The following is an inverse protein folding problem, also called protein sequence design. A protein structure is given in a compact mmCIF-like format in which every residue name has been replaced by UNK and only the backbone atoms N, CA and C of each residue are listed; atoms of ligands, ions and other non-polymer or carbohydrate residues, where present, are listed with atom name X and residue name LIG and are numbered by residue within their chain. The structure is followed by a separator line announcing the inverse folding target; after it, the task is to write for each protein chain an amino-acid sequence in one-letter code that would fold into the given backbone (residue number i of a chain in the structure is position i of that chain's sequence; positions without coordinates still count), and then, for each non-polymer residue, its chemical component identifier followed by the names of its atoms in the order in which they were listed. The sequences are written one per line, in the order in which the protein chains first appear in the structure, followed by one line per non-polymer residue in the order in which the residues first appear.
data_IF_276870260458
#
_entry.id   IF_276870260458
#
_cell.length_a   1.000
_cell.length_b   1.000
_cell.length_c   1.000
_cell.angle_alpha   90.00
_cell.angle_beta   90.00
_cell.angle_gamma   90.00
#
_symmetry.space_group_name_H-M   'P 1'
#
loop_
_entity.id
_entity.type
_entity.pdbx_description
1 polymer ?
#
# COMPACT_ATOMS: atom_id res chain seq x y z
N UNK A 1 5.89 12.22 41.92
CA UNK A 1 5.36 11.58 40.89
C UNK A 1 6.29 10.35 40.21
N UNK A 2 5.78 9.53 40.00
CA UNK A 2 6.18 8.25 39.34
C UNK A 2 6.63 8.81 38.38
N UNK A 3 7.84 8.70 37.49
CA UNK A 3 8.24 8.47 36.31
C UNK A 3 8.33 7.84 35.74
N UNK A 4 6.57 7.54 34.78
CA UNK A 4 6.13 6.36 33.74
C UNK A 4 5.89 7.19 32.28
N UNK A 5 5.98 6.59 31.73
CA UNK A 5 5.67 6.24 30.04
C UNK A 5 4.10 6.55 30.37
N UNK A 6 3.59 6.99 29.53
CA UNK A 6 2.20 7.41 29.52
C UNK A 6 1.62 6.82 28.40
N UNK A 7 0.42 5.10 27.74
CA UNK A 7 0.32 4.56 26.48
C UNK A 7 -0.43 6.76 25.98
N UNK A 8 -0.69 6.59 24.54
CA UNK A 8 -1.34 7.85 24.18
C UNK A 8 -1.50 7.83 22.66
N UNK A 9 -2.77 8.44 22.28
CA UNK A 9 -3.16 7.88 20.93
C UNK A 9 -2.45 9.27 20.23
N UNK A 10 -2.09 8.88 19.05
CA UNK A 10 -1.14 9.28 18.07
C UNK A 10 -1.79 11.33 18.06
N UNK A 11 -2.79 11.64 17.97
CA UNK A 11 -3.70 12.53 17.64
C UNK A 11 -3.32 13.72 18.99
N UNK A 12 -2.84 12.91 20.03
CA UNK A 12 -2.22 13.94 21.41
C UNK A 12 -0.58 14.11 21.64
N UNK A 13 0.25 13.48 20.51
CA UNK A 13 1.09 14.07 20.33
C UNK A 13 2.12 15.51 19.97
N UNK A 14 2.85 16.04 20.73
CA UNK A 14 2.96 17.20 20.24
C UNK A 14 4.88 17.49 20.02
N UNK A 15 4.70 18.52 19.53
CA UNK A 15 5.77 19.28 19.28
C UNK A 15 7.17 19.34 20.72
N UNK A 16 8.08 18.81 20.61
CA UNK A 16 8.84 18.52 22.16
C UNK A 16 8.05 17.24 23.16
N UNK A 17 7.92 16.65 23.06
CA UNK A 17 7.17 15.24 23.62
C UNK A 17 8.53 14.21 23.62
N UNK A 18 8.35 13.40 24.50
CA UNK A 18 9.64 12.68 24.56
C UNK A 18 8.68 11.32 24.41
N UNK A 19 8.88 10.08 23.63
CA UNK A 19 8.09 9.23 22.77
C UNK A 19 9.24 8.14 23.01
N UNK A 20 8.90 6.50 24.03
CA UNK A 20 8.95 5.68 23.76
C UNK A 20 8.54 4.70 22.72
N UNK A 21 9.65 4.16 22.24
CA UNK A 21 9.23 3.00 21.30
C UNK A 21 9.74 1.54 21.16
N UNK A 22 9.08 0.63 20.99
CA UNK A 22 9.29 -0.56 21.36
C UNK A 22 9.79 -1.41 19.22
N UNK A 23 10.34 -2.58 19.74
CA UNK A 23 10.49 -2.92 18.56
C UNK A 23 9.25 -3.43 17.78
N UNK A 24 9.13 -3.59 16.30
CA UNK A 24 8.10 -3.68 15.26
C UNK A 24 7.16 -2.29 15.74
N UNK A 25 7.12 -1.56 16.48
CA UNK A 25 6.39 -0.06 16.60
C UNK A 25 6.44 0.58 15.48
N UNK A 26 5.36 1.14 15.21
CA UNK A 26 5.42 2.47 13.95
C UNK A 26 5.70 3.90 14.68
N UNK A 27 6.28 4.71 13.81
CA UNK A 27 6.63 5.83 14.28
C UNK A 27 6.09 7.20 14.01
N UNK A 28 5.47 7.75 15.17
CA UNK A 28 4.10 8.41 14.80
C UNK A 28 4.50 9.88 14.22
N UNK A 29 5.54 10.34 15.05
CA UNK A 29 5.91 11.60 13.96
C UNK A 29 7.40 11.85 14.09
N UNK A 30 7.79 12.65 13.56
CA UNK A 30 9.07 12.97 12.66
C UNK A 30 9.74 13.39 14.46
N UNK A 31 10.96 12.97 14.55
CA UNK A 31 11.76 12.64 16.23
C UNK A 31 13.03 12.20 16.39
N UNK A 32 13.78 13.26 16.96
CA UNK A 32 15.25 12.94 16.87
C UNK A 32 15.52 11.89 18.15
N UNK A 33 16.58 11.02 17.49
CA UNK A 33 16.90 9.47 18.49
C UNK A 33 18.01 10.15 19.37
N UNK A 34 17.29 10.00 20.38
CA UNK A 34 18.44 10.36 22.16
C UNK A 34 18.97 9.34 22.71
N UNK A 35 17.92 8.02 22.61
CA UNK A 35 18.38 6.59 23.47
C UNK A 35 18.27 5.68 22.37
N UNK A 36 18.91 4.50 22.50
CA UNK A 36 18.78 3.04 21.97
C UNK A 36 19.10 2.25 23.00
N UNK A 37 18.01 0.82 22.91
CA UNK A 37 18.98 -0.25 23.66
C UNK A 37 20.26 -0.80 23.35
N UNK A 38 20.35 -0.77 21.40
CA UNK A 38 22.08 -1.10 21.25
C UNK A 38 22.97 -0.54 21.72
N UNK A 39 23.65 -1.12 22.08
CA UNK A 39 25.29 -0.30 22.85
C UNK A 39 25.95 0.34 22.15
N UNK A 40 25.80 0.01 20.70
CA UNK A 40 26.61 1.49 19.60
C UNK A 40 26.05 2.61 19.44
N UNK A 41 25.02 2.85 19.73
CA UNK A 41 23.63 3.91 19.85
C UNK A 41 22.98 3.60 18.71
N UNK A 42 22.50 2.56 17.84
CA UNK A 42 22.27 2.16 16.86
C UNK A 42 20.80 2.29 16.60
N UNK A 43 20.41 2.59 15.68
CA UNK A 43 18.69 2.10 15.63
C UNK A 43 17.99 1.45 14.18
N UNK A 44 17.65 0.41 13.66
CA UNK A 44 17.04 0.25 12.37
C UNK A 44 15.90 0.51 12.08
N UNK A 45 15.67 1.71 11.51
CA UNK A 45 13.72 1.60 10.95
C UNK A 45 13.83 1.23 9.35
N UNK A 46 12.22 0.45 9.08
CA UNK A 46 12.49 -0.12 7.87
C UNK A 46 11.31 1.24 7.29
N UNK A 47 11.73 1.68 5.80
CA UNK A 47 11.55 2.66 5.32
C UNK A 47 10.30 2.37 3.97
N UNK A 48 9.87 1.29 4.47
CA UNK A 48 9.10 0.20 2.77
C UNK A 48 7.73 1.58 2.34
N UNK A 49 7.25 1.89 3.72
CA UNK A 49 6.14 2.57 3.61
C UNK A 49 6.60 4.07 3.64
N UNK A 50 7.47 4.59 2.80
CA UNK A 50 7.79 5.43 2.49
C UNK A 50 8.62 5.52 0.88
N UNK A 51 9.27 4.98 1.09
CA UNK A 51 10.55 5.09 -0.63
C UNK A 51 10.47 3.45 -1.12
N UNK A 52 9.98 2.44 -0.49
CA UNK A 52 9.54 1.17 -1.22
C UNK A 52 10.75 0.40 -1.16
N UNK A 53 12.14 0.84 -0.32
CA UNK A 53 13.18 -0.18 -0.33
C UNK A 53 12.93 -1.03 1.03
N UNK A 54 12.90 -1.80 1.12
CA UNK A 54 12.69 -3.13 2.30
C UNK A 54 14.07 -3.73 2.59
N UNK A 55 15.60 -2.44 2.43
CA UNK A 55 16.20 -2.93 3.04
C UNK A 55 16.19 -1.38 4.78
N UNK A 56 16.32 -2.76 5.84
CA UNK A 56 16.59 -1.51 7.34
C UNK A 56 17.56 -0.41 7.01
N UNK A 57 17.27 1.07 7.33
CA UNK A 57 17.86 2.03 6.91
C UNK A 57 18.25 2.35 8.26
N UNK A 58 20.17 2.46 9.33
CA UNK A 58 20.75 2.55 10.03
C UNK A 58 20.25 3.91 10.52
N UNK A 59 20.26 4.07 11.63
CA UNK A 59 20.04 5.38 12.60
C UNK A 59 21.11 5.81 13.80
N UNK A 60 21.34 6.57 14.06
CA UNK A 60 22.01 6.83 15.49
C UNK A 60 21.68 7.75 16.34
N UNK A 61 21.98 7.67 17.63
CA UNK A 61 21.16 8.50 18.44
C UNK A 61 22.64 9.61 18.60
N UNK A 62 22.00 10.76 18.64
CA UNK A 62 22.84 12.36 19.01
C UNK A 62 24.09 12.01 19.55
N UNK A 63 25.25 13.00 19.08
CA UNK A 63 26.38 12.48 19.68
C UNK A 63 26.33 13.18 21.02
N UNK A 64 26.83 12.91 22.10
CA UNK A 64 26.69 13.75 23.76
C UNK A 64 25.69 12.96 24.36
N UNK A 65 24.94 12.00 23.84
CA UNK A 65 23.58 11.15 24.37
C UNK A 65 24.19 9.51 24.28
N UNK A 66 24.78 9.53 22.95
CA UNK A 66 25.46 8.33 22.43
C UNK A 66 26.22 7.49 23.19
N UNK A 67 27.06 8.24 24.48
CA UNK A 67 27.81 7.71 25.72
C UNK A 67 27.42 7.38 26.95
N UNK A 68 26.11 7.37 26.68
CA UNK A 68 24.86 7.01 28.01
C UNK A 68 24.44 5.52 27.92
N UNK A 69 25.26 5.05 29.13
CA UNK A 69 24.58 3.12 29.14
C UNK A 69 23.15 3.08 29.77
N UNK A 70 22.35 4.66 30.20
CA UNK A 70 21.21 4.44 30.37
C UNK A 70 20.22 5.56 29.64
N UNK A 71 18.49 4.80 29.60
CA UNK A 71 17.88 5.37 29.18
C UNK A 71 17.92 6.67 29.90
N UNK A 72 17.75 8.17 28.48
CA UNK A 72 17.51 9.72 29.16
C UNK A 72 16.32 10.10 29.95
N UNK A 73 16.36 10.34 31.27
CA UNK A 73 15.87 10.79 32.04
C UNK A 73 15.40 12.37 31.45
N UNK A 74 13.84 12.35 31.03
CA UNK A 74 13.18 13.60 30.47
C UNK A 74 12.93 14.62 31.15
N UNK A 75 13.08 14.76 32.65
CA UNK A 75 13.19 15.79 33.57
C UNK A 75 14.55 16.24 33.74
N UNK A 76 15.84 15.46 33.25
CA UNK A 76 17.12 16.10 33.44
C UNK A 76 17.47 16.32 31.87
N UNK A 77 16.61 16.35 30.85
CA UNK A 77 16.58 17.18 29.32
C UNK A 77 16.86 18.39 29.45
N UNK A 78 17.65 19.14 29.59
CA UNK A 78 18.11 20.85 29.47
C UNK A 78 19.01 21.54 28.43
N UNK A 79 18.85 20.44 27.56
CA UNK A 79 19.15 20.47 25.94
C UNK A 79 18.07 21.40 24.85
N UNK A 80 18.59 22.02 23.68
CA UNK A 80 17.99 22.63 23.04
C UNK A 80 18.23 22.27 21.37
N UNK A 81 16.63 21.83 20.75
CA UNK A 81 17.15 21.57 19.14
C UNK A 81 16.96 22.88 18.37
N UNK A 82 17.63 22.84 17.49
CA UNK A 82 17.27 23.97 16.65
C UNK A 82 16.81 23.41 15.29
N UNK A 83 16.19 23.55 14.50
CA UNK A 83 15.79 22.54 13.18
C UNK A 83 15.85 23.53 12.33
N UNK A 84 16.03 23.57 10.86
CA UNK A 84 15.41 23.64 8.97
C UNK A 84 13.58 23.65 9.70
N UNK A 85 12.94 24.74 8.59
CA UNK A 85 11.96 24.52 8.58
C UNK A 85 11.48 23.23 8.21
N UNK A 86 10.23 22.66 8.39
CA UNK A 86 9.20 21.60 7.72
C UNK A 86 9.19 21.74 5.89
N UNK A 87 9.97 20.33 5.46
CA UNK A 87 10.27 20.17 3.86
C UNK A 87 9.74 18.78 3.44
N UNK A 88 9.49 18.57 2.28
CA UNK A 88 9.48 17.33 1.51
C UNK A 88 10.51 16.64 1.78
N UNK A 89 11.58 17.00 1.82
CA UNK A 89 12.73 16.53 1.07
C UNK A 89 13.36 15.29 2.16
N UNK A 90 13.31 13.74 1.52
CA UNK A 90 12.98 13.14 2.49
C UNK A 90 14.79 12.49 2.93
N UNK A 91 15.53 13.09 1.78
CA UNK A 91 16.87 13.18 1.85
C UNK A 91 17.95 13.55 3.22
N UNK A 92 17.00 14.83 3.24
CA UNK A 92 17.49 16.53 3.69
C UNK A 92 16.90 16.32 5.20
N UNK A 93 17.89 16.31 6.30
CA UNK A 93 17.34 17.28 7.39
C UNK A 93 18.51 17.64 7.79
N UNK A 94 17.87 19.15 8.49
CA UNK A 94 19.64 19.50 9.06
C UNK A 94 18.96 20.24 10.53
N UNK A 95 19.50 20.64 11.40
CA UNK A 95 19.17 21.23 12.94
C UNK A 95 21.05 21.06 13.65
N UNK A 96 20.93 21.72 14.81
CA UNK A 96 21.84 21.52 16.26
C UNK A 96 20.77 21.65 17.29
N UNK A 97 21.64 20.40 18.01
CA UNK A 97 21.52 19.94 19.51
C UNK A 97 22.43 21.26 20.58
N UNK A 98 21.61 22.21 20.91
CA UNK A 98 22.81 23.19 21.99
C UNK A 98 22.48 22.36 23.49
N UNK A 99 23.32 22.00 23.91
CA UNK A 99 23.32 21.41 25.40
C UNK A 99 23.56 22.72 26.37
N UNK A 100 23.13 22.35 27.18
CA UNK A 100 22.89 23.89 28.75
C UNK A 100 24.49 24.22 28.51
N UNK A 101 25.80 23.38 28.14
CA UNK A 101 26.98 23.93 28.51
C UNK A 101 27.55 24.92 27.11
N UNK A 102 26.17 24.99 26.03
CA UNK A 102 26.39 26.14 24.62
C UNK A 102 27.27 25.24 23.61
N UNK A 103 27.67 23.95 23.95
CA UNK A 103 28.14 23.02 22.78
C UNK A 103 27.10 22.64 21.56
N UNK A 104 27.32 23.06 20.64
CA UNK A 104 26.36 22.89 19.17
C UNK A 104 27.03 21.25 19.04
N UNK A 105 25.86 20.80 18.63
CA UNK A 105 26.03 19.03 18.16
C UNK A 105 25.11 19.68 17.15
N UNK A 106 25.81 18.90 15.70
CA UNK A 106 25.45 18.58 14.13
C UNK A 106 23.98 17.37 13.96
N UNK A 107 22.83 18.35 13.24
CA UNK A 107 21.96 17.26 13.60
C UNK A 107 21.81 17.10 11.99
N UNK A 108 22.09 15.57 11.45
CA UNK A 108 21.38 15.05 10.14
C UNK A 108 20.59 13.67 10.22
N UNK A 109 20.63 13.72 8.92
CA UNK A 109 19.37 12.59 8.63
C UNK A 109 19.18 11.16 9.14
N UNK A 110 20.54 10.80 9.55
CA UNK A 110 21.05 9.96 10.48
C UNK A 110 20.41 9.63 12.00
N UNK A 111 19.98 11.12 12.48
CA UNK A 111 19.80 11.28 13.97
C UNK A 111 18.01 11.22 13.72
N UNK A 112 17.47 11.69 12.56
CA UNK A 112 16.38 11.43 12.60
C UNK A 112 14.90 10.55 11.69
N UNK A 113 14.72 10.06 13.03
CA UNK A 113 13.06 8.95 12.96
C UNK A 113 12.32 9.41 12.39
N UNK A 114 11.55 8.96 11.35
CA UNK A 114 10.60 9.88 10.14
C UNK A 114 9.07 8.86 10.66
N UNK A 115 8.15 9.69 10.63
CA UNK A 115 6.87 8.89 10.80
C UNK A 115 6.08 8.43 9.65
N UNK A 116 5.87 7.21 9.90
CA UNK A 116 5.38 6.08 8.91
C UNK A 116 6.49 4.88 8.72
N UNK A 117 7.77 5.11 9.70
CA UNK A 117 8.36 4.25 9.33
C UNK A 117 8.27 3.01 10.41
N UNK A 118 8.92 1.93 10.51
CA UNK A 118 8.38 1.22 11.94
C UNK A 118 10.10 0.58 12.32
N UNK A 119 10.59 0.46 13.77
CA UNK A 119 11.71 0.22 13.98
C UNK A 119 11.78 -1.51 14.31
N UNK A 120 12.98 -2.02 14.10
CA UNK A 120 13.33 -3.03 13.56
C UNK A 120 15.02 -3.58 14.01
N UNK A 121 15.39 -4.36 15.19
CA UNK A 121 16.19 -5.32 15.20
C UNK A 121 17.20 -4.00 16.54
N UNK A 122 15.59 -3.43 17.34
CA UNK A 122 16.48 -2.40 18.61
C UNK A 122 15.02 -2.56 19.69
N UNK A 123 15.39 -3.22 21.07
CA UNK A 123 14.41 -3.34 21.43
C UNK A 123 13.52 -2.03 21.95
N UNK A 124 14.08 -0.94 21.97
CA UNK A 124 13.72 0.06 22.54
C UNK A 124 14.50 1.49 22.24
N UNK A 125 13.76 2.25 21.75
CA UNK A 125 14.23 3.62 21.51
C UNK A 125 13.75 4.78 22.21
N UNK A 126 14.27 5.76 22.49
CA UNK A 126 13.48 6.94 23.15
C UNK A 126 14.23 8.48 21.86
N UNK A 127 12.96 8.80 21.67
CA UNK A 127 13.13 9.99 20.95
C UNK A 127 12.69 11.33 20.87
N UNK A 128 12.43 12.68 20.82
CA UNK A 128 11.72 13.42 20.96
C UNK A 128 11.55 14.62 19.65
N UNK A 129 10.24 14.53 19.96
CA UNK A 129 9.34 15.02 18.37
C UNK A 129 9.80 16.29 18.26
N UNK A 130 10.25 16.41 16.74
CA UNK A 130 10.43 17.41 16.21
C UNK A 130 9.49 18.08 15.13
N UNK A 131 8.63 17.41 14.27
CA UNK A 131 7.58 17.99 13.70
C UNK A 131 6.67 16.92 14.31
N UNK A 132 5.32 17.58 14.34
CA UNK A 132 3.89 16.86 14.12
C UNK A 132 2.68 16.98 13.16
N UNK A 133 2.11 16.05 13.46
CA UNK A 133 0.92 16.47 12.42
C UNK A 133 1.17 16.46 10.84
N UNK A 134 0.70 17.67 10.74
CA UNK A 134 0.86 18.11 8.81
C UNK A 134 2.55 18.48 9.00
N UNK A 135 3.19 19.25 9.57
CA UNK A 135 4.61 18.87 9.28
C UNK A 135 5.24 18.05 8.77
N UNK A 136 4.98 16.83 9.24
CA UNK A 136 6.09 15.55 9.48
C UNK A 136 6.25 16.31 7.82
N UNK A 137 7.51 15.30 7.59
CA UNK A 137 8.13 15.14 6.04
C UNK A 137 7.02 14.35 5.05
N UNK A 138 6.87 12.96 5.96
CA UNK A 138 6.02 12.33 5.33
C UNK A 138 4.16 12.63 4.70
N UNK A 139 3.92 13.46 5.54
CA UNK A 139 2.50 14.15 5.48
C UNK A 139 3.12 15.42 4.26
N UNK A 140 3.97 15.80 4.27
CA UNK A 140 4.43 17.02 3.11
C UNK A 140 4.88 16.48 1.96
N UNK A 141 5.11 14.95 2.02
CA UNK A 141 5.26 14.53 0.17
C UNK A 141 3.79 14.13 0.12
N UNK A 142 2.85 13.77 0.77
CA UNK A 142 1.79 13.02 0.85
C UNK A 142 0.20 14.63 -0.04
N UNK A 143 0.27 14.40 -1.21
CA UNK A 143 -0.65 14.97 -2.05
C UNK A 143 -2.35 15.12 -1.46
N UNK A 144 -2.48 14.36 -0.34
CA UNK A 144 -3.89 14.68 -0.22
C UNK A 144 -5.44 13.33 -0.90
N UNK A 145 -6.35 13.43 -0.51
CA UNK A 145 -7.42 12.60 -1.27
C UNK A 145 -7.66 13.70 -2.12
N UNK A 146 -6.79 13.36 -3.27
CA UNK A 146 -7.46 14.44 -3.76
C UNK A 146 -8.85 13.63 -5.02
N UNK A 147 -10.10 14.16 -5.30
CA UNK A 147 -11.43 13.82 -6.11
C UNK A 147 -11.39 13.45 -7.05
N UNK A 148 -11.57 12.66 -7.21
CA UNK A 148 -11.46 11.34 -8.47
C UNK A 148 -12.87 11.93 -9.52
N UNK A 149 -12.96 11.70 -11.14
CA UNK A 149 -13.82 12.08 -11.54
C UNK A 149 -13.71 10.91 -12.80
N UNK A 150 -14.50 10.02 -12.96
CA UNK A 150 -14.41 9.41 -14.19
C UNK A 150 -14.64 10.02 -15.32
N UNK A 151 -14.45 9.19 -16.80
CA UNK A 151 -14.60 9.95 -18.06
C UNK A 151 -15.76 9.78 -18.38
N UNK A 152 -16.27 8.89 -17.84
CA UNK A 152 -17.85 8.48 -18.21
C UNK A 152 -18.76 9.85 -17.54
N UNK A 153 -18.65 10.56 -16.54
CA UNK A 153 -19.23 11.39 -15.81
C UNK A 153 -18.99 12.72 -15.76
N UNK A 154 -17.71 12.76 -17.01
CA UNK A 154 -17.28 13.92 -17.81
C UNK A 154 -18.47 14.29 -19.05
N UNK A 155 -18.39 12.90 -19.54
CA UNK A 155 -19.42 12.27 -20.96
C UNK A 155 -20.41 13.23 -20.93
N UNK A 156 -21.26 12.38 -19.90
CA UNK A 156 -22.66 12.22 -19.28
C UNK A 156 -22.95 13.80 -18.95
N UNK A 157 -22.11 14.60 -18.51
CA UNK A 157 -22.21 16.74 -18.39
C UNK A 157 -22.02 17.32 -19.87
N UNK A 158 -21.20 16.55 -20.78
CA UNK A 158 -20.92 17.08 -21.91
C UNK A 158 -22.46 16.79 -22.47
N UNK A 159 -22.71 15.31 -23.20
CA UNK A 159 -24.36 15.31 -23.45
C UNK A 159 -25.39 15.76 -22.69
N UNK A 160 -25.57 16.03 -21.67
CA UNK A 160 -26.72 16.70 -20.84
C UNK A 160 -26.20 18.20 -21.06
N UNK A 161 -25.30 18.86 -21.51
CA UNK A 161 -25.40 20.36 -21.71
C UNK A 161 -25.62 20.48 -23.58
N UNK A 162 -25.85 19.11 -24.42
CA UNK A 162 -25.85 19.21 -25.55
C UNK A 162 -27.72 19.40 -25.59
N UNK A 163 -28.41 18.17 -24.75
CA UNK A 163 -29.79 17.98 -24.17
C UNK A 163 -30.11 19.89 -24.07
N UNK A 164 -29.43 20.39 -22.92
CA UNK A 164 -29.92 21.94 -22.77
C UNK A 164 -29.19 23.11 -24.10
N UNK A 165 -28.77 22.60 -24.60
CA UNK A 165 -28.87 23.72 -26.03
C UNK A 165 -29.53 23.16 -26.55
N UNK A 166 -29.90 22.02 -27.06
CA UNK A 166 -30.99 21.81 -28.34
C UNK A 166 -32.47 22.33 -27.35
N UNK A 167 -32.80 22.25 -26.50
CA UNK A 167 -34.16 22.59 -25.74
C UNK A 167 -34.13 24.45 -26.08
N UNK A 168 -33.04 24.60 -25.88
CA UNK A 168 -32.88 26.33 -25.94
C UNK A 168 -33.38 26.60 -27.13
N UNK A 169 -32.85 26.06 -28.49
CA UNK A 169 -33.26 26.05 -29.73
C UNK A 169 -34.66 25.60 -30.31
N UNK A 170 -35.23 24.54 -29.12
CA UNK A 170 -36.75 24.05 -29.48
C UNK A 170 -37.90 24.78 -29.03
N UNK A 171 -37.29 25.39 -27.54
CA UNK A 171 -37.88 27.02 -27.16
C UNK A 171 -37.81 27.81 -28.11
N UNK A 172 -37.30 28.39 -28.47
CA UNK A 172 -36.69 29.60 -29.13
C UNK A 172 -37.76 29.23 -30.57
N UNK A 173 -37.23 28.43 -31.32
CA UNK A 173 -38.49 27.83 -32.77
C UNK A 173 -39.77 28.04 -32.35
N UNK A 174 -40.30 27.21 -30.97
CA UNK A 174 -41.85 27.36 -30.75
C UNK A 174 -42.21 28.75 -30.39
N UNK A 175 -41.33 29.85 -29.78
CA UNK A 175 -41.42 31.08 -29.23
C UNK A 175 -42.06 31.68 -30.82
N UNK A 176 -41.12 31.65 -31.62
CA UNK A 176 -40.99 32.26 -32.53
C UNK A 176 -42.19 31.99 -33.76
N UNK A 177 -42.04 30.94 -34.00
CA UNK A 177 -43.51 30.14 -34.78
C UNK A 177 -44.76 30.46 -34.03
N UNK A 178 -45.03 30.53 -32.45
CA UNK A 178 -46.02 31.39 -31.75
C UNK A 178 -46.69 32.69 -32.60
N UNK A 179 -44.93 33.65 -32.22
CA UNK A 179 -45.32 34.77 -32.68
C UNK A 179 -45.96 35.10 -34.01
N UNK A 180 -45.04 34.34 -35.17
CA UNK A 180 -45.58 34.47 -36.34
C UNK A 180 -47.18 34.03 -36.98
N UNK A 181 -47.45 32.95 -35.95
CA UNK A 181 -48.69 32.69 -36.08
C UNK A 181 -50.07 33.51 -35.68
N UNK A 182 -49.79 34.10 -34.55
CA UNK A 182 -50.24 34.80 -33.67
C UNK A 182 -50.79 36.48 -34.76
N UNK A 183 -49.32 36.73 -35.08
CA UNK A 183 -49.49 37.88 -36.24
C UNK A 183 -49.96 37.62 -37.54
N UNK A 184 -50.08 36.61 -37.94
CA UNK A 184 -50.25 36.17 -39.44
C UNK A 184 -52.30 36.25 -38.93
N UNK A 185 -52.85 35.95 -38.37
CA UNK A 185 -54.44 35.19 -38.08
C UNK A 185 -55.01 36.41 -36.54
N UNK A 186 -54.49 37.51 -36.35
CA UNK A 186 -54.86 38.43 -35.76
C UNK A 186 -56.47 39.41 -36.22
N UNK A 187 -56.25 38.90 -37.92
CA UNK A 187 -57.91 39.43 -37.86
C UNK A 187 -58.70 38.19 -37.85
N UNK A 188 -58.16 37.47 -37.58
CA UNK A 188 -59.80 36.42 -37.50
C UNK A 188 -60.00 36.22 -36.00
N UNK A 189 -61.37 37.39 -35.59
CA UNK A 189 -61.93 37.23 -34.51
C UNK A 189 -62.01 35.64 -33.57
N UNK A 190 -62.27 35.03 -34.70
CA UNK A 190 -62.81 33.46 -33.96
C UNK A 190 -62.05 32.56 -33.52
N UNK A 191 -60.47 33.21 -33.97
CA UNK A 191 -59.31 32.15 -32.60
C UNK A 191 -58.47 32.95 -31.68
N UNK A 192 -58.76 34.51 -31.78
CA UNK A 192 -58.00 35.41 -30.84
C UNK A 192 -59.26 34.73 -29.57
N UNK A 193 -59.13 34.29 -28.72
CA UNK A 193 -59.73 34.31 -27.56
C UNK A 193 -59.23 35.19 -26.48
N UNK A 194 -60.12 36.18 -25.80
CA UNK A 194 -59.32 37.42 -25.04
C UNK A 194 -59.03 36.36 -23.61
N UNK A 195 -57.76 36.90 -22.72
CA UNK A 195 -57.89 36.81 -21.55
C UNK A 195 -59.01 37.42 -20.78
N UNK A 196 -59.16 36.75 -19.39
CA UNK A 196 -60.80 37.00 -18.54
C UNK A 196 -60.48 38.28 -18.25
N UNK A 197 -59.91 39.39 -18.48
CA UNK A 197 -59.51 41.15 -18.30
C UNK A 197 -59.56 41.76 -19.63
N UNK A 198 -59.96 41.22 -20.64
CA UNK A 198 -60.20 42.17 -21.98
C UNK A 198 -59.56 42.32 -22.67
N UNK A 199 -58.20 42.31 -22.27
CA UNK A 199 -56.79 42.73 -22.69
C UNK A 199 -56.19 41.95 -23.86
N UNK A 200 -55.87 41.96 -25.24
CA UNK A 200 -55.45 41.67 -25.95
C UNK A 200 -53.75 41.66 -25.90
N UNK A 201 -53.24 40.51 -25.37
CA UNK A 201 -52.02 40.58 -25.17
C UNK A 201 -51.18 40.52 -26.59
N UNK A 202 -49.82 41.26 -26.51
CA UNK A 202 -49.17 41.71 -28.01
C UNK A 202 -48.62 40.57 -28.65
N UNK A 203 -48.37 40.03 -29.95
CA UNK A 203 -47.38 39.07 -29.92
C UNK A 203 -46.33 38.80 -29.55
N UNK A 204 -45.38 39.89 -29.56
CA UNK A 204 -44.27 39.56 -29.18
C UNK A 204 -44.17 39.22 -27.16
N UNK A 205 -45.11 39.17 -26.70
CA UNK A 205 -45.70 38.88 -24.91
C UNK A 205 -45.86 37.70 -24.84
N UNK A 206 -46.80 37.56 -25.73
CA UNK A 206 -47.58 35.82 -26.10
C UNK A 206 -46.49 35.07 -26.70
N UNK A 207 -45.37 35.32 -27.21
CA UNK A 207 -44.50 35.13 -27.68
C UNK A 207 -43.27 34.28 -26.13
N UNK A 208 -43.04 35.29 -25.68
CA UNK A 208 -42.19 35.47 -24.55
C UNK A 208 -42.64 34.08 -23.43
N UNK A 209 -44.22 34.83 -23.12
CA UNK A 209 -44.97 33.47 -22.54
C UNK A 209 -44.77 32.01 -23.13
N UNK A 210 -45.08 31.57 -24.48
CA UNK A 210 -45.20 30.74 -24.69
C UNK A 210 -43.20 30.11 -24.65
N UNK A 211 -42.18 30.84 -24.54
CA UNK A 211 -40.97 30.50 -24.68
C UNK A 211 -40.83 29.61 -23.50
N UNK A 212 -41.43 30.26 -22.39
CA UNK A 212 -41.33 29.64 -20.87
C UNK A 212 -42.18 28.51 -20.91
N UNK A 213 -43.37 28.47 -21.25
CA UNK A 213 -44.21 27.40 -21.61
C UNK A 213 -43.47 26.08 -21.89
N UNK A 214 -42.88 26.45 -23.10
CA UNK A 214 -42.20 25.42 -23.85
C UNK A 214 -40.83 24.59 -23.14
N UNK A 215 -40.52 25.96 -21.87
CA UNK A 215 -39.37 24.92 -21.23
C UNK A 215 -39.81 23.81 -20.90
N UNK A 216 -40.88 24.33 -19.81
CA UNK A 216 -41.90 23.62 -18.81
C UNK A 216 -42.45 22.25 -19.83
N UNK A 217 -42.98 22.05 -20.74
CA UNK A 217 -43.24 21.42 -21.45
C UNK A 217 -42.08 20.31 -21.98
N UNK A 218 -40.81 21.00 -22.46
CA UNK A 218 -39.55 20.27 -23.00
C UNK A 218 -39.23 19.90 -21.95
N UNK A 219 -39.29 19.84 -20.59
CA UNK A 219 -38.15 19.65 -19.62
C UNK A 219 -37.78 18.36 -19.45
N UNK A 220 -38.19 17.35 -19.97
CA UNK A 220 -38.38 16.24 -20.19
C UNK A 220 -37.11 15.49 -21.10
N UNK A 221 -36.43 16.46 -21.65
CA UNK A 221 -35.50 16.58 -22.43
C UNK A 221 -34.43 16.49 -22.04
N UNK A 222 -34.07 16.87 -20.38
CA UNK A 222 -33.10 16.90 -19.61
C UNK A 222 -33.29 15.45 -18.75
N UNK A 223 -32.42 14.60 -18.43
CA UNK A 223 -33.28 12.83 -18.33
C UNK A 223 -32.23 12.96 -16.51
N UNK A 224 -33.19 13.82 -15.97
CA UNK A 224 -32.43 13.92 -14.17
C UNK A 224 -32.76 12.34 -13.73
N UNK A 225 -33.26 11.92 -14.14
CA UNK A 225 -32.97 10.02 -13.97
C UNK A 225 -31.62 9.67 -14.63
N UNK A 226 -31.27 10.03 -15.14
CA UNK A 226 -29.85 9.51 -15.41
C UNK A 226 -29.08 9.63 -14.78
N UNK A 227 -28.59 10.29 -13.91
CA UNK A 227 -27.57 10.64 -12.55
C UNK A 227 -28.19 9.49 -11.86
N UNK A 228 -29.14 9.46 -11.49
CA UNK A 228 -29.81 8.65 -10.18
C UNK A 228 -29.37 7.27 -10.83
N UNK A 229 -29.87 7.02 -11.73
CA UNK A 229 -29.85 5.67 -12.66
C UNK A 229 -28.18 5.10 -12.58
N UNK A 230 -27.34 6.27 -13.13
CA UNK A 230 -25.87 5.62 -13.38
C UNK A 230 -25.35 5.33 -11.69
N UNK A 231 -25.68 6.37 -10.71
CA UNK A 231 -25.09 6.06 -9.35
C UNK A 231 -25.63 4.63 -8.87
N UNK A 232 -26.64 4.47 -9.08
CA UNK A 232 -27.54 3.11 -8.60
C UNK A 232 -26.37 1.39 -9.32
N UNK A 233 -26.23 1.73 -10.76
CA UNK A 233 -25.39 1.34 -11.06
C UNK A 233 -23.67 0.95 -10.76
N UNK A 234 -23.82 1.79 -10.60
CA UNK A 234 -22.38 2.07 -9.93
C UNK A 234 -21.94 1.66 -8.53
N UNK A 235 -23.31 1.69 -7.64
CA UNK A 235 -23.41 1.00 -6.04
C UNK A 235 -23.29 -0.33 -6.39
N UNK A 236 -24.58 -0.64 -7.46
CA UNK A 236 -24.35 -2.63 -8.09
C UNK A 236 -22.79 -2.80 -8.03
N UNK A 237 -22.30 -2.65 -8.90
CA UNK A 237 -21.15 -3.03 -9.88
C UNK A 237 -20.04 -2.77 -8.41
N UNK A 238 -20.40 -1.93 -7.60
CA UNK A 238 -19.10 -2.01 -6.06
C UNK A 238 -19.44 -3.23 -5.49
N UNK A 239 -20.85 -3.34 -4.90
CA UNK A 239 -21.52 -4.49 -4.53
C UNK A 239 -20.98 -6.12 -5.03
N UNK A 240 -20.74 -5.89 -6.29
CA UNK A 240 -20.35 -7.27 -6.90
C UNK A 240 -18.59 -7.22 -6.78
N UNK A 241 -18.29 -6.43 -6.95
CA UNK A 241 -16.76 -6.48 -6.65
C UNK A 241 -16.14 -6.47 -5.19
N UNK A 242 -17.04 -6.34 -4.10
CA UNK A 242 -17.08 -6.32 -2.76
C UNK A 242 -17.48 -8.02 -2.47
N UNK A 243 -18.05 -8.58 -3.47
CA UNK A 243 -18.98 -9.53 -3.00
C UNK A 243 -18.22 -10.76 -3.35
N UNK A 244 -17.32 -10.61 -3.96
CA UNK A 244 -16.38 -11.43 -5.01
C UNK A 244 -15.93 -12.56 -4.43
N UNK A 245 -15.64 -13.61 -4.45
CA UNK A 245 -14.68 -14.68 -3.66
C UNK A 245 -13.70 -14.61 -4.30
N UNK A 246 -13.44 -14.72 -5.26
CA UNK A 246 -12.19 -14.88 -6.15
C UNK A 246 -11.22 -13.15 -5.86
N UNK A 247 -11.20 -12.40 -5.45
CA UNK A 247 -10.97 -11.53 -4.55
C UNK A 247 -10.55 -11.29 -2.91
N UNK A 248 -10.86 -12.00 -2.73
CA UNK A 248 -10.48 -13.12 -1.25
C UNK A 248 -8.86 -13.24 -1.11
N UNK A 249 -8.18 -12.27 -0.04
CA UNK A 249 -7.10 -13.26 0.31
C UNK A 249 -7.16 -13.47 1.82
N UNK A 250 -6.97 -15.54 2.07
CA UNK A 250 -6.79 -16.09 2.91
C UNK A 250 -6.03 -15.70 4.08
N UNK A 251 -4.49 -15.87 3.43
CA UNK A 251 -3.33 -14.98 4.37
C UNK A 251 -3.18 -14.19 5.33
N UNK A 252 -4.55 -13.05 4.94
CA UNK A 252 -5.14 -11.66 5.57
C UNK A 252 -6.08 -11.49 6.00
N UNK A 253 -7.26 -12.86 5.98
CA UNK A 253 -8.69 -12.68 5.90
C UNK A 253 -8.97 -11.65 5.97
N UNK A 254 -8.33 -10.99 4.44
CA UNK A 254 -9.23 -9.85 3.76
C UNK A 254 -10.07 -9.63 2.36
N UNK A 255 -11.43 -9.51 2.19
CA UNK A 255 -11.81 -8.89 1.11
C UNK A 255 -11.24 -7.46 0.78
N UNK A 256 -11.54 -7.31 -0.43
CA UNK A 256 -11.05 -6.17 -1.01
C UNK A 256 -12.73 -5.13 -1.06
N UNK A 257 -11.49 -3.74 -0.93
CA UNK A 257 -11.91 -2.52 -0.21
C UNK A 257 -12.41 -1.57 -1.36
N UNK A 258 -13.41 -1.71 -1.70
CA UNK A 258 -13.30 -0.35 -3.12
C UNK A 258 -13.52 1.19 -1.89
N UNK A 259 -12.35 1.58 -1.63
CA UNK A 259 -12.43 3.31 -1.33
C UNK A 259 -12.74 4.32 -2.01
N UNK A 260 -13.16 4.42 -3.33
CA UNK A 260 -13.74 5.06 -3.86
C UNK A 260 -14.96 5.37 -5.01
N UNK A 261 -16.16 5.27 -4.99
CA UNK A 261 -17.88 4.28 -5.15
C UNK A 261 -17.99 5.32 -6.34
N UNK A 262 -17.25 6.21 -7.09
CA UNK A 262 -17.53 6.77 -8.62
C UNK A 262 -16.44 6.81 -9.88
N UNK A 263 -15.53 5.69 -9.68
CA UNK A 263 -14.76 5.18 -10.71
C UNK A 263 -14.70 3.71 -11.07
N UNK A 264 -15.35 2.97 -10.45
CA UNK A 264 -15.43 1.82 -11.11
C UNK A 264 -15.27 1.38 -12.43
N UNK A 265 -16.13 1.92 -13.44
CA UNK A 265 -16.12 2.04 -14.80
C UNK A 265 -14.77 2.58 -14.95
N UNK A 266 -14.20 2.83 -14.56
CA UNK A 266 -13.01 3.68 -14.94
C UNK A 266 -11.69 2.39 -15.29
N UNK A 267 -11.78 1.17 -14.29
CA UNK A 267 -10.87 0.09 -14.29
C UNK A 267 -11.15 -0.56 -15.50
N UNK A 268 -12.41 -0.53 -16.63
CA UNK A 268 -12.48 -1.27 -17.79
C UNK A 268 -11.27 -0.11 -18.69
N UNK A 269 -10.89 1.22 -18.42
CA UNK A 269 -10.31 2.30 -19.40
C UNK A 269 -8.70 1.89 -19.01
N UNK A 270 -8.12 1.61 -18.38
CA UNK A 270 -6.77 1.43 -17.91
C UNK A 270 -6.03 0.94 -18.96
N UNK A 271 -4.99 1.84 -19.70
CA UNK A 271 -4.05 1.44 -20.40
C UNK A 271 -2.67 1.49 -19.97
N UNK A 272 -1.97 1.56 -18.97
CA UNK A 272 -0.60 1.53 -18.28
C UNK A 272 -0.83 1.47 -17.39
N UNK A 273 -0.78 0.39 -16.69
CA UNK A 273 -0.90 -0.31 -15.20
C UNK A 273 0.88 -0.24 -14.52
N UNK A 274 1.33 0.88 -13.82
CA UNK A 274 2.18 1.22 -12.94
C UNK A 274 2.25 0.76 -11.83
N UNK A 275 2.84 -0.40 -11.68
CA UNK A 275 3.50 -1.22 -10.48
C UNK A 275 4.89 -1.22 -9.69
N UNK A 276 4.74 -0.84 -8.24
CA UNK A 276 5.61 -0.64 -7.64
C UNK A 276 6.64 -2.32 -8.20
N UNK A 277 7.70 -2.30 -8.11
CA UNK A 277 8.55 -3.78 -7.54
C UNK A 277 8.39 -4.17 -6.56
N UNK A 278 8.62 -3.71 -5.19
CA UNK A 278 8.59 -3.90 -3.91
C UNK A 278 7.49 -4.11 -3.39
N UNK A 279 7.08 -5.43 -2.60
CA UNK A 279 5.60 -5.62 -1.99
C UNK A 279 4.43 -5.43 -2.83
N UNK A 280 4.79 -5.44 -4.32
CA UNK A 280 3.79 -5.69 -5.18
C UNK A 280 3.81 -6.70 -6.32
N UNK A 281 5.32 -6.70 -6.94
CA UNK A 281 5.57 -7.71 -7.94
C UNK A 281 6.37 -9.14 -7.12
N UNK A 282 7.03 -8.43 -6.13
CA UNK A 282 7.93 -9.29 -5.41
C UNK A 282 7.70 -9.37 -4.19
N UNK A 283 6.95 -10.69 -3.63
CA UNK A 283 6.83 -10.49 -1.91
C UNK A 283 8.54 -10.03 -1.33
N UNK A 284 8.43 -9.78 0.29
CA UNK A 284 9.67 -9.51 0.74
C UNK A 284 10.40 -11.19 1.57
N UNK A 285 10.41 -11.87 0.20
CA UNK A 285 11.19 -13.00 0.95
C UNK A 285 12.48 -13.20 0.42
N UNK A 286 13.46 -12.78 1.04
CA UNK A 286 14.97 -13.29 -0.15
C UNK A 286 15.27 -14.49 0.25
N UNK A 287 15.29 -15.44 -0.75
CA UNK A 287 16.18 -16.68 -0.80
C UNK A 287 17.29 -16.75 -1.67
N UNK A 288 18.00 -17.77 -0.69
CA UNK A 288 19.61 -17.83 -1.86
C UNK A 288 19.06 -19.17 -2.31
N UNK A 289 19.22 -19.34 -3.66
CA UNK A 289 18.84 -20.07 -4.79
C UNK A 289 20.68 -20.93 -5.23
N UNK A 290 21.44 -20.37 -5.71
CA UNK A 290 22.34 -20.74 -5.86
C UNK A 290 23.83 -19.52 -5.62
N UNK A 291 24.66 -20.25 -5.36
CA UNK A 291 26.03 -19.20 -5.99
C UNK A 291 27.02 -19.59 -6.86
N UNK A 292 27.93 -18.95 -7.54
CA UNK A 292 29.00 -19.84 -7.96
C UNK A 292 30.25 -19.27 -7.14
N UNK A 293 31.31 -20.22 -7.29
CA UNK A 293 32.63 -19.55 -6.38
C UNK A 293 33.63 -20.76 -7.22
N UNK A 294 34.60 -20.00 -7.86
CA UNK A 294 35.37 -20.87 -8.17
C UNK A 294 35.16 -21.07 -9.74
N UNK A 295 34.69 -20.45 -10.12
CA UNK A 295 33.46 -21.12 -11.53
C UNK A 295 32.70 -22.11 -11.23
N UNK A 296 32.45 -23.11 -10.20
CA UNK A 296 31.88 -24.04 -10.11
C UNK A 296 30.37 -23.24 -9.82
N UNK A 297 29.34 -24.08 -10.35
CA UNK A 297 28.35 -23.91 -9.52
C UNK A 297 27.07 -24.72 -8.30
N UNK A 298 26.99 -24.02 -7.20
CA UNK A 298 26.66 -24.75 -6.60
C UNK A 298 24.80 -24.47 -6.18
N UNK A 299 24.66 -24.99 -6.74
CA UNK A 299 23.01 -24.56 -6.94
C UNK A 299 22.49 -26.05 -5.52
N UNK A 300 21.19 -24.82 -4.76
CA UNK A 300 20.80 -25.25 -3.30
C UNK A 300 19.22 -25.63 -3.36
N UNK A 301 19.03 -26.96 -4.27
CA UNK A 301 17.93 -26.91 -4.76
C UNK A 301 17.32 -28.13 -3.18
N UNK A 302 17.93 -28.21 -1.96
CA UNK A 302 17.48 -28.45 -0.68
C UNK A 302 16.61 -27.74 0.18
N UNK A 303 17.05 -26.26 -0.16
CA UNK A 303 16.21 -25.25 0.11
C UNK A 303 15.38 -24.68 -0.68
N UNK A 304 15.16 -25.19 -1.45
CA UNK A 304 13.76 -25.23 -2.46
C UNK A 304 12.75 -26.18 -1.45
N UNK A 305 12.97 -27.12 -1.73
CA UNK A 305 12.11 -28.39 -1.20
C UNK A 305 11.65 -28.31 0.38
N UNK A 306 12.82 -27.36 1.12
CA UNK A 306 12.49 -27.08 2.33
C UNK A 306 11.66 -25.74 2.33
N UNK A 307 12.12 -24.89 1.58
CA UNK A 307 11.03 -24.02 1.69
C UNK A 307 8.96 -24.12 1.19
N UNK A 308 9.09 -24.80 0.50
CA UNK A 308 7.88 -26.10 0.12
C UNK A 308 7.65 -26.52 1.02
N UNK A 309 8.18 -27.23 1.82
CA UNK A 309 7.80 -27.95 3.49
C UNK A 309 7.66 -26.74 4.29
N UNK A 310 7.96 -26.01 4.48
CA UNK A 310 7.62 -24.71 5.46
C UNK A 310 6.38 -24.51 4.98
N UNK A 311 6.37 -23.73 3.55
CA UNK A 311 4.83 -23.17 3.17
C UNK A 311 3.76 -24.22 3.71
N UNK A 312 4.20 -25.33 3.66
CA UNK A 312 2.87 -26.45 4.03
C UNK A 312 2.42 -27.04 5.44
N UNK A 313 3.90 -26.45 6.18
CA UNK A 313 3.77 -27.05 7.40
C UNK A 313 3.07 -25.50 8.55
N UNK A 314 2.84 -24.35 7.73
CA UNK A 314 2.57 -23.25 7.82
C UNK A 314 0.83 -23.33 7.81
N UNK A 315 0.49 -23.98 6.64
CA UNK A 315 -1.24 -24.10 6.54
C UNK A 315 -1.45 -25.44 7.29
N UNK A 316 -0.81 -26.35 7.52
CA UNK A 316 -1.66 -27.25 8.67
C UNK A 316 -1.51 -27.21 9.72
N UNK A 317 -1.16 -25.58 10.70
CA UNK A 317 -0.62 -25.90 11.42
C UNK A 317 -2.26 -24.93 11.94
N UNK A 318 -2.63 -23.61 10.95
CA UNK A 318 -3.97 -23.03 11.02
C UNK A 318 -4.92 -23.14 10.67
N UNK A 319 -5.01 -24.84 10.16
CA UNK A 319 -6.00 -25.40 9.45
C UNK A 319 -6.51 -25.95 10.88
N UNK A 320 -5.81 -26.42 11.60
CA UNK A 320 -5.81 -27.35 12.77
C UNK A 320 -6.35 -26.53 14.02
N UNK A 321 -6.49 -25.33 14.40
CA UNK A 321 -7.03 -24.31 15.12
C UNK A 321 -8.41 -24.56 14.82
N UNK A 322 -8.96 -23.38 13.92
CA UNK A 322 -10.37 -23.44 13.45
C UNK A 322 -10.88 -24.37 13.42
N UNK A 323 -10.93 -25.30 12.84
CA UNK A 323 -11.25 -27.12 12.99
C UNK A 323 -11.69 -27.71 14.73
N UNK A 324 -10.96 -27.06 15.56
CA UNK A 324 -11.84 -27.13 17.35
C UNK A 324 -12.01 -26.27 17.49
N UNK A 325 -13.26 -25.13 17.24
CA UNK A 325 -13.60 -24.56 17.94
C UNK A 325 -15.00 -24.73 17.51
N UNK A 326 -15.62 -25.93 16.42
CA UNK A 326 -16.81 -26.75 15.72
C UNK A 326 -18.23 -27.51 17.20
N UNK A 327 -17.54 -27.66 18.00
CA UNK A 327 -18.31 -28.81 18.51
C UNK A 327 -18.39 -28.96 20.18
N UNK A 328 -19.75 -28.82 20.40
CA UNK A 328 -20.23 -29.20 21.74
C UNK A 328 -20.15 -28.80 22.82
N UNK A 329 -20.99 -28.32 24.11
CA UNK A 329 -21.28 -28.54 25.44
C UNK A 329 -21.34 -29.67 26.08
N UNK A 330 -20.79 -29.79 27.71
CA UNK A 330 -21.35 -29.66 28.96
C UNK A 330 -20.50 -30.78 29.79
N UNK A 331 -19.81 -29.55 30.59
CA UNK A 331 -19.93 -29.87 32.10
C UNK A 331 -19.43 -31.84 32.57
N UNK A 332 -18.16 -31.55 33.12
CA UNK A 332 -17.59 -32.08 34.40
C UNK A 332 -16.65 -31.35 34.90
N UNK A 333 -15.77 -31.25 36.32
CA UNK A 333 -14.61 -31.11 37.33
C UNK A 333 -14.34 -32.69 37.30
N UNK A 334 -13.65 -32.63 36.84
CA UNK A 334 -12.43 -32.76 38.49
C UNK A 334 -10.33 -32.44 38.66
N UNK A 335 -10.07 -31.54 39.80
CA UNK A 335 -8.95 -31.48 39.93
C UNK A 335 -7.73 -31.76 39.62
N UNK A 336 -6.67 -31.15 39.65
CA UNK A 336 -5.29 -31.41 39.94
C UNK A 336 -4.45 -32.09 40.49
N UNK A 337 -4.20 -32.89 40.08
CA UNK A 337 -2.41 -32.67 40.93
C UNK A 337 -1.22 -32.56 40.42
N UNK A 338 -0.47 -31.31 40.30
CA UNK A 338 0.75 -31.31 41.57
C UNK A 338 2.35 -31.56 40.95
N UNK A 339 3.12 -30.89 40.49
CA UNK A 339 4.31 -31.06 40.25
C UNK A 339 5.25 -31.69 41.36
N UNK A 340 6.43 -32.13 40.96
CA UNK A 340 7.04 -32.36 41.95
C UNK A 340 8.90 -32.96 41.12
N UNK A 341 9.89 -32.51 41.88
CA UNK A 341 11.13 -32.65 41.10
C UNK A 341 11.51 -33.61 41.72
N UNK A 342 12.51 -34.23 41.59
CA UNK A 342 14.04 -34.56 41.36
C UNK A 342 15.51 -34.61 41.17
N UNK A 343 16.42 -34.42 41.73
CA UNK A 343 18.55 -34.58 41.75
C UNK A 343 18.71 -34.79 40.16
N UNK A 344 20.40 -34.27 40.02
CA UNK A 344 21.08 -34.76 39.40
C UNK A 344 21.75 -36.23 40.22
N UNK A 345 22.84 -36.78 39.91
CA UNK A 345 23.86 -37.83 40.17
C UNK A 345 23.96 -38.50 39.46
N UNK A 346 25.46 -38.79 39.09
CA UNK A 346 26.69 -39.61 37.99
C UNK A 346 27.18 -40.53 38.65
N UNK A 347 28.12 -41.96 37.91
CA UNK A 347 28.96 -41.75 37.35
C UNK A 347 28.77 -43.37 36.29
N UNK A 348 29.84 -44.07 35.63
CA UNK A 348 29.52 -45.15 35.22
C UNK A 348 30.77 -45.11 33.54
N UNK A 349 31.67 -46.07 33.55
CA UNK A 349 33.09 -46.42 32.86
C UNK A 349 32.66 -47.58 31.84
N UNK A 350 33.07 -47.45 30.53
CA UNK A 350 33.54 -48.07 29.72
C UNK A 350 33.38 -49.89 29.58
N UNK A 351 33.56 -50.36 28.66
CA UNK A 351 34.69 -50.25 26.93
C UNK A 351 34.44 -51.03 25.89
N UNK A 352 35.15 -50.69 24.78
CA UNK A 352 35.08 -51.26 23.25
C UNK A 352 34.07 -52.12 22.22
N UNK A 353 34.34 -52.41 20.96
CA UNK A 353 35.01 -52.60 20.50
C UNK A 353 35.04 -52.55 18.61
N UNK A 354 35.26 -52.67 17.74
CA UNK A 354 36.85 -53.30 17.73
C UNK A 354 37.41 -53.04 16.21
N UNK A 355 37.76 -53.90 14.90
CA UNK A 355 38.59 -53.44 13.67
C UNK A 355 37.41 -53.08 12.09
N UNK A 356 38.26 -52.36 11.25
CA UNK A 356 39.19 -52.20 10.64
C UNK A 356 39.71 -52.87 9.38
N UNK A 357 40.06 -52.23 8.40
CA UNK A 357 40.94 -52.55 7.04
C UNK A 357 39.83 -52.87 5.62
N UNK A 358 40.41 -53.16 5.02
CA UNK A 358 41.26 -52.84 3.93
C UNK A 358 41.45 -52.31 2.65
N UNK A 359 41.49 -51.52 1.81
CA UNK A 359 42.87 -51.32 0.56
C UNK A 359 42.73 -52.02 -0.36
N UNK A 360 42.29 -51.70 -1.63
CA UNK A 360 42.94 -51.61 -3.07
C UNK A 360 43.49 -53.17 -3.55
N UNK A 361 42.81 -52.86 -4.88
CA UNK A 361 44.14 -53.44 -6.25
C UNK A 361 43.39 -52.94 -7.34
N UNK A 362 44.46 -52.82 -8.57
CA UNK A 362 44.40 -51.92 -9.39
C UNK A 362 44.22 -53.10 -10.33
N UNK A 363 43.24 -52.75 -11.77
CA UNK A 363 43.15 -53.80 -12.92
C UNK A 363 42.59 -52.55 -14.51
N UNK A 364 43.61 -52.95 -15.75
CA UNK A 364 43.59 -52.63 -16.44
C UNK A 364 42.15 -52.76 -17.69
N UNK A 365 41.64 -51.92 -18.65
CA UNK A 365 40.73 -52.48 -19.83
C UNK A 365 40.28 -50.80 -20.70
N UNK A 366 40.78 -51.48 -21.64
CA UNK A 366 40.75 -49.86 -23.03
C UNK A 366 39.10 -50.20 -23.23
N UNK A 367 38.45 -48.53 -23.13
CA UNK A 367 37.38 -48.42 -23.77
C UNK A 367 36.93 -47.22 -24.32
N UNK A 368 36.34 -46.79 -25.16
CA UNK A 368 35.73 -45.34 -26.07
C UNK A 368 34.39 -44.89 -25.32
N UNK A 369 35.00 -43.38 -25.69
CA UNK A 369 33.52 -42.54 -26.08
C UNK A 369 33.24 -41.59 -24.69
N UNK A 370 33.34 -39.99 -25.46
CA UNK A 370 31.78 -39.27 -24.60
C UNK A 370 32.39 -38.32 -23.64
N UNK A 371 32.72 -36.78 -24.15
CA UNK A 371 32.41 -35.98 -22.78
C UNK A 371 31.14 -35.00 -23.10
N UNK A 372 30.34 -35.49 -21.33
CA UNK A 372 29.10 -34.50 -21.37
C UNK A 372 29.68 -33.20 -21.56
N UNK A 373 29.43 -32.44 -22.30
CA UNK A 373 29.66 -31.39 -22.51
C UNK A 373 27.74 -30.70 -22.00
N UNK A 374 27.34 -30.43 -20.70
CA UNK A 374 26.60 -29.53 -20.12
C UNK A 374 27.20 -28.18 -20.60
N UNK A 375 26.37 -27.72 -21.18
CA UNK A 375 25.88 -25.80 -21.47
C UNK A 375 24.46 -25.28 -21.56
N UNK A 376 23.77 -25.68 -20.79
CA UNK A 376 22.45 -25.02 -20.60
C UNK A 376 23.23 -23.67 -19.94
N UNK A 377 22.08 -22.63 -20.18
CA UNK A 377 22.29 -21.47 -19.80
C UNK A 377 21.46 -20.97 -18.90
N UNK A 378 21.89 -20.01 -18.29
CA UNK A 378 21.94 -19.60 -16.85
C UNK A 378 20.04 -18.99 -16.94
N UNK A 379 19.70 -19.07 -18.01
CA UNK A 379 17.91 -17.85 -17.83
C UNK A 379 17.18 -19.37 -18.42
N UNK A 380 17.22 -20.34 -18.52
CA UNK A 380 15.79 -21.50 -18.87
C UNK A 380 15.72 -22.40 -18.20
N UNK A 381 14.67 -21.79 -16.95
CA UNK A 381 13.98 -22.36 -15.97
C UNK A 381 12.28 -22.85 -17.16
N UNK A 382 11.83 -23.65 -17.58
CA UNK A 382 10.53 -23.27 -17.92
C UNK A 382 9.50 -22.86 -16.73
N UNK A 383 9.45 -21.58 -16.70
CA UNK A 383 8.00 -21.45 -16.11
C UNK A 383 6.59 -22.17 -16.39
N UNK A 384 6.03 -22.41 -15.01
CA UNK A 384 4.99 -23.26 -15.59
C UNK A 384 3.46 -22.18 -15.91
N UNK A 385 3.87 -22.05 -17.47
CA UNK A 385 2.93 -20.99 -17.47
C UNK A 385 1.39 -21.98 -18.49
N UNK A 386 0.67 -21.80 -17.05
CA UNK A 386 -0.78 -23.06 -17.42
C UNK A 386 -1.83 -21.91 -17.48
N UNK A 387 -1.27 -20.81 -18.72
CA UNK A 387 -2.86 -20.01 -19.05
C UNK A 387 -3.53 -20.47 -20.09
N UNK A 388 -4.26 -21.08 -20.19
CA UNK A 388 -5.37 -21.74 -20.75
C UNK A 388 -5.31 -20.53 -21.82
N UNK A 389 -5.39 -20.67 -22.93
CA UNK A 389 -5.31 -19.28 -24.10
C UNK A 389 -7.49 -19.87 -24.04
N UNK A 390 -8.23 -19.02 -23.89
CA UNK A 390 -9.50 -18.82 -24.28
C UNK A 390 -9.56 -18.28 -26.10
N UNK A 391 -9.75 -19.49 -26.49
CA UNK A 391 -9.56 -19.32 -28.29
C UNK A 391 -11.16 -18.52 -28.89
N UNK A 392 -11.85 -17.08 -28.04
CA UNK A 392 -12.22 -16.16 -28.47
C UNK A 392 -11.82 -14.93 -28.46
N UNK A 393 -10.47 -14.69 -27.74
CA UNK A 393 -9.89 -13.55 -27.48
C UNK A 393 -9.34 -13.34 -29.10
N UNK A 394 -9.34 -12.05 -29.91
CA UNK A 394 -9.07 -12.42 -31.38
C UNK A 394 -7.88 -10.83 -31.20
N UNK A 395 -6.74 -11.59 -31.83
CA UNK A 395 -5.83 -10.64 -32.14
C UNK A 395 -5.40 -9.32 -31.94
N UNK A 396 -4.38 -9.11 -31.42
CA UNK A 396 -3.76 -7.60 -31.45
C UNK A 396 -2.76 -7.20 -29.98
N UNK A 397 -1.36 -7.43 -30.47
CA UNK A 397 -0.60 -6.77 -29.60
C UNK A 397 0.92 -7.93 -29.47
N UNK A 398 1.94 -7.44 -30.13
CA UNK A 398 3.25 -7.74 -29.67
C UNK A 398 3.82 -7.32 -28.28
N UNK A 399 3.80 -8.03 -27.30
CA UNK A 399 4.65 -7.24 -25.93
C UNK A 399 6.43 -7.74 -26.05
N UNK A 400 7.07 -6.42 -26.99
CA UNK A 400 8.46 -7.14 -26.57
C UNK A 400 9.27 -6.71 -24.95
N UNK A 401 9.34 -8.21 -25.00
CA UNK A 401 9.79 -7.98 -23.36
C UNK A 401 12.02 -7.88 -23.28
N UNK A 402 12.24 -6.87 -23.26
CA UNK A 402 13.81 -6.40 -23.35
C UNK A 402 14.19 -7.03 -22.20
N UNK A 403 15.01 -8.34 -21.57
CA UNK A 403 16.23 -8.66 -20.77
C UNK A 403 17.24 -7.45 -20.51
N UNK A 404 16.73 -6.93 -18.99
CA UNK A 404 17.94 -6.03 -18.13
C UNK A 404 18.96 -7.00 -17.57
N UNK A 405 20.26 -7.26 -17.82
CA UNK A 405 21.62 -7.40 -17.37
C UNK A 405 22.04 -6.69 -16.21
N UNK A 406 21.57 -6.80 -14.69
CA UNK A 406 22.30 -5.99 -14.09
C UNK A 406 23.95 -6.43 -13.35
N UNK A 407 24.94 -6.29 -13.96
CA UNK A 407 26.18 -6.35 -13.38
C UNK A 407 26.93 -5.33 -12.29
N UNK A 408 26.98 -6.13 -11.30
CA UNK A 408 27.30 -5.29 -9.59
C UNK A 408 29.09 -5.38 -10.14
N UNK A 409 29.79 -4.27 -9.63
CA UNK A 409 30.94 -3.39 -10.08
C UNK A 409 31.52 -4.04 -9.14
N UNK A 410 32.41 -4.88 -8.64
CA UNK A 410 33.32 -5.85 -8.39
C UNK A 410 34.47 -4.36 -7.68
N UNK A 411 34.63 -4.26 -6.58
CA UNK A 411 35.96 -3.51 -5.70
C UNK A 411 36.97 -4.84 -5.36
N UNK A 412 38.34 -4.79 -5.34
CA UNK A 412 39.58 -5.35 -5.35
C UNK A 412 39.49 -5.14 -3.56
N UNK A 413 39.53 -6.42 -2.97
CA UNK A 413 40.40 -6.22 -1.26
C UNK A 413 41.48 -5.90 -1.55
N UNK A 414 42.43 -5.44 -0.63
CA UNK A 414 43.63 -5.02 -0.21
C UNK A 414 43.66 -4.98 1.10
#
# INVERSE_FOLDING_TARGET
KEKKYIDRCWKDVTVGDFIRLSCNEVIPADMVLLFSTDPDGICHIETSGLDGESNLKQRQVVRGYAEQDSEVDPEKFSSRIECESPNNDLSRFRGFLEHSNKERVGLSKENLLLRGCTIRNTEAVVGIVVYAGHETKAMLNNSGPRYKRSKLERRANTDVLWCVMLLVIMCLTGAVGHGIWLSRYEKMHFFNVPEPDGHIISPLLAGFYMFWTMIILLQVLIPISLYVSIEIVKLGQIYFIQSDVDFYNEKTDSIVQCRALNIAEDLGQIQYLFSDKTGTLTENKMVFRRCSVAGFDYCHEENARRLESYQEAVSEDEDFIDTVSGSLSNMAKPRAPSCRTVHNGPLGNKPSNHLAGSSFTLGSGEGASEVPHSRQAAFSSPIETDVVPDTRAGHGGLCCFGTINISAPTHPAL
#
